data_IF_806100568795
#
_entry.id   IF_806100568795
#
_cell.length_a   1.000
_cell.length_b   1.000
_cell.length_c   1.000
_cell.angle_alpha   90.00
_cell.angle_beta   90.00
_cell.angle_gamma   90.00
#
_symmetry.space_group_name_H-M   'P 1'
#
loop_
_entity.id
_entity.type
_entity.pdbx_description
1 polymer ?
#
# COMPACT_ATOMS: atom_id res chain seq x y z
N UNK A 1 -1.58 27.54 16.07
CA UNK A 1 -1.04 26.00 16.64
C UNK A 1 -1.40 25.31 15.25
N UNK A 2 -0.68 24.74 14.59
CA UNK A 2 -0.98 24.20 13.39
C UNK A 2 -2.17 23.46 12.54
N UNK A 3 -2.89 24.51 12.06
CA UNK A 3 -3.93 23.07 11.56
C UNK A 3 -3.20 22.35 10.13
N UNK A 4 -3.28 20.91 10.81
CA UNK A 4 -2.35 20.05 9.67
C UNK A 4 -3.82 19.43 9.02
N UNK A 5 -3.65 20.09 7.71
CA UNK A 5 -4.30 19.10 6.35
C UNK A 5 -3.82 17.83 5.86
N UNK A 6 -4.64 17.06 6.46
CA UNK A 6 -4.52 15.38 6.19
C UNK A 6 -5.11 15.55 4.59
N UNK A 7 -4.19 15.95 3.94
CA UNK A 7 -4.60 15.52 2.51
C UNK A 7 -4.52 13.93 2.11
N UNK A 8 -5.87 13.23 2.49
CA UNK A 8 -5.71 11.61 2.24
C UNK A 8 -5.49 11.41 0.53
N UNK A 9 -4.53 11.06 0.11
CA UNK A 9 -4.26 10.43 -0.94
C UNK A 9 -3.70 8.78 -1.02
N UNK A 10 -4.45 8.07 -1.08
CA UNK A 10 -3.78 6.92 -0.98
C UNK A 10 -4.36 6.16 -2.40
N UNK A 11 -3.93 5.95 -3.16
CA UNK A 11 -3.92 5.29 -4.62
C UNK A 11 -2.44 4.98 -4.65
N UNK A 12 -2.36 4.09 -3.72
CA UNK A 12 -0.90 3.23 -4.05
C UNK A 12 -0.67 2.12 -4.96
N UNK A 13 -0.67 2.48 -6.50
CA UNK A 13 -0.40 1.14 -7.33
C UNK A 13 0.60 0.61 -7.12
N UNK A 14 0.69 -0.63 -6.95
CA UNK A 14 2.25 -1.56 -6.59
C UNK A 14 1.73 -2.13 -8.05
N UNK A 15 3.24 -1.97 -8.55
CA UNK A 15 3.13 -3.49 -9.58
C UNK A 15 4.04 -4.32 -8.84
N UNK A 16 3.64 -5.71 -9.49
CA UNK A 16 4.40 -6.58 -9.13
C UNK A 16 4.75 -7.40 -10.57
N UNK A 17 6.42 -7.13 -10.68
CA UNK A 17 6.52 -7.91 -12.40
C UNK A 17 7.20 -9.45 -11.35
N UNK A 18 6.91 -10.79 -12.34
CA UNK A 18 7.29 -11.66 -11.97
C UNK A 18 8.98 -12.07 -12.56
N UNK A 19 9.91 -11.94 -12.28
CA UNK A 19 11.36 -11.22 -12.99
C UNK A 19 11.80 -12.96 -13.71
N UNK A 20 11.74 -12.63 -15.07
CA UNK A 20 12.41 -13.82 -15.66
C UNK A 20 13.97 -13.78 -15.38
N UNK A 21 14.46 -15.03 -15.07
CA UNK A 21 15.78 -15.00 -14.61
C UNK A 21 16.99 -15.44 -15.95
N UNK A 22 16.24 -14.28 -16.76
CA UNK A 22 17.22 -14.08 -17.82
C UNK A 22 18.26 -12.53 -17.70
N UNK A 23 19.80 -12.93 -17.86
CA UNK A 23 20.61 -11.80 -18.11
C UNK A 23 20.09 -10.53 -18.87
N UNK A 24 20.16 -9.27 -18.09
CA UNK A 24 19.68 -8.33 -18.46
C UNK A 24 20.00 -7.64 -20.21
N UNK A 25 20.85 -8.41 -20.50
CA UNK A 25 21.05 -7.77 -22.42
C UNK A 25 20.56 -8.71 -22.92
N UNK A 26 20.00 -9.93 -23.16
CA UNK A 26 19.19 -10.16 -24.03
C UNK A 26 17.63 -10.52 -23.56
N UNK A 27 16.89 -9.66 -23.68
CA UNK A 27 15.35 -9.34 -23.82
C UNK A 27 15.30 -8.99 -25.37
N UNK A 28 14.73 -9.73 -25.71
CA UNK A 28 13.60 -10.04 -27.07
C UNK A 28 12.07 -10.00 -27.03
N UNK A 29 11.74 -9.89 -28.39
CA UNK A 29 9.99 -9.82 -28.33
C UNK A 29 9.07 -10.54 -27.62
N UNK A 30 9.66 -11.50 -27.48
CA UNK A 30 9.04 -12.98 -26.59
C UNK A 30 9.56 -13.13 -25.21
N UNK A 31 10.35 -12.50 -25.07
CA UNK A 31 10.52 -11.98 -23.54
C UNK A 31 9.60 -11.00 -23.19
N UNK A 32 9.12 -9.84 -23.81
CA UNK A 32 8.49 -8.78 -23.88
C UNK A 32 6.74 -8.89 -23.81
N UNK A 33 6.58 -10.12 -24.75
CA UNK A 33 5.20 -10.84 -24.87
C UNK A 33 5.06 -11.72 -23.60
N UNK A 34 6.13 -12.58 -22.79
CA UNK A 34 5.95 -13.03 -21.32
C UNK A 34 5.65 -12.53 -20.51
N UNK A 35 6.17 -11.14 -20.41
CA UNK A 35 6.18 -9.93 -19.81
C UNK A 35 4.34 -9.47 -19.46
N UNK A 36 3.96 -9.16 -20.70
CA UNK A 36 2.35 -8.66 -20.53
C UNK A 36 2.18 -9.54 -20.13
N UNK A 37 1.73 -11.13 -20.62
CA UNK A 37 1.70 -12.41 -20.50
C UNK A 37 0.99 -12.74 -18.69
N UNK A 38 1.90 -12.53 -18.10
CA UNK A 38 2.38 -12.47 -16.67
C UNK A 38 1.90 -11.09 -15.56
N UNK A 39 1.81 -10.16 -16.41
CA UNK A 39 1.80 -9.03 -15.82
C UNK A 39 0.54 -8.91 -15.04
N UNK A 40 -0.16 -8.63 -13.99
CA UNK A 40 -1.34 -8.32 -13.32
C UNK A 40 -1.23 -7.29 -12.39
N UNK A 41 -2.37 -6.65 -12.46
CA UNK A 41 -2.67 -5.13 -11.61
C UNK A 41 -3.16 -5.45 -11.04
N UNK A 42 -2.49 -5.43 -9.57
CA UNK A 42 -3.69 -5.83 -8.13
C UNK A 42 -4.07 -4.55 -7.62
N UNK A 43 -5.36 -4.62 -7.48
CA UNK A 43 -6.14 -3.37 -6.37
C UNK A 43 -6.15 -3.95 -5.16
N UNK A 44 -5.35 -3.23 -4.40
CA UNK A 44 -5.51 -3.10 -2.86
C UNK A 44 -6.84 -1.54 -2.34
N UNK A 45 -7.89 -1.96 -1.80
CA UNK A 45 -9.11 -1.28 -1.56
C UNK A 45 -8.92 -1.70 0.34
N UNK A 46 -8.17 -0.29 0.64
CA UNK A 46 -8.18 -0.24 1.95
C UNK A 46 -9.16 0.14 2.87
N UNK A 47 -9.70 -0.95 3.57
CA UNK A 47 -10.32 -0.72 4.96
C UNK A 47 -10.38 -0.15 5.72
N UNK A 48 -9.47 -0.49 6.12
CA UNK A 48 -9.15 -0.15 7.74
C UNK A 48 -7.73 -0.08 7.95
N UNK A 49 -6.87 0.77 8.59
CA UNK A 49 -5.77 0.91 9.30
C UNK A 49 -5.33 0.88 10.38
N UNK A 50 -5.05 0.04 11.05
CA UNK A 50 -4.82 -0.52 12.90
C UNK A 50 -3.15 0.51 13.00
N UNK A 51 -3.11 1.48 13.68
CA UNK A 51 -1.77 1.77 13.66
C UNK A 51 -1.45 1.63 14.94
N UNK A 52 -0.29 1.21 15.06
CA UNK A 52 0.33 0.90 16.50
C UNK A 52 1.81 1.93 16.77
N UNK A 53 1.59 2.38 17.37
CA UNK A 53 2.16 3.25 18.15
C UNK A 53 3.32 2.30 19.53
N UNK A 54 4.47 1.87 19.16
CA UNK A 54 4.80 1.17 20.63
C UNK A 54 6.00 2.47 21.09
N UNK A 55 5.16 1.95 22.61
CA UNK A 55 5.84 2.87 23.62
C UNK A 55 6.22 2.41 25.19
N UNK A 56 7.33 2.53 25.76
CA UNK A 56 7.65 1.94 26.92
C UNK A 56 6.74 1.42 28.06
N UNK A 57 5.59 2.69 28.49
CA UNK A 57 5.03 2.67 29.68
C UNK A 57 3.62 2.04 29.03
N UNK A 58 3.13 1.90 28.30
CA UNK A 58 1.92 1.35 26.86
C UNK A 58 1.61 1.73 25.75
N UNK A 59 1.17 0.93 25.40
CA UNK A 59 1.20 0.86 23.09
C UNK A 59 -0.19 2.00 23.01
N UNK A 60 -0.06 2.43 22.14
CA UNK A 60 -0.92 3.21 21.60
C UNK A 60 -1.55 2.44 20.27
N UNK A 61 -3.07 2.89 19.80
CA UNK A 61 -3.73 2.16 19.08
C UNK A 61 -4.68 3.21 18.37
N UNK A 62 -4.43 3.67 17.20
CA UNK A 62 -5.14 4.63 16.25
C UNK A 62 -5.72 3.51 15.14
N UNK A 63 -6.92 3.36 14.88
CA UNK A 63 -8.14 3.05 14.32
C UNK A 63 -8.65 3.78 13.19
N UNK A 64 -8.15 3.76 11.95
CA UNK A 64 -8.50 4.48 10.94
C UNK A 64 -9.86 3.65 9.93
N UNK A 65 -10.80 4.05 9.40
CA UNK A 65 -11.92 3.53 8.81
C UNK A 65 -12.06 4.54 7.49
N UNK A 66 -12.07 3.88 6.55
CA UNK A 66 -11.60 4.26 5.19
C UNK A 66 -13.27 3.59 4.77
N UNK A 67 -14.45 4.86 5.01
CA UNK A 67 -15.69 4.59 4.28
C UNK A 67 -16.28 5.72 3.59
N UNK A 68 -17.23 6.20 3.57
CA UNK A 68 -17.73 7.83 3.08
C UNK A 68 -17.17 9.02 3.73
N UNK A 69 -16.37 9.02 4.52
CA UNK A 69 -15.66 9.86 5.16
C UNK A 69 -14.76 9.22 6.05
N UNK A 70 -13.72 9.29 6.42
CA UNK A 70 -12.43 9.17 6.95
C UNK A 70 -12.28 8.92 8.67
N UNK A 71 -12.88 8.28 9.30
CA UNK A 71 -13.00 7.66 11.15
C UNK A 71 -11.92 7.50 11.29
N UNK A 72 -11.33 8.12 12.49
CA UNK A 72 -10.06 7.96 13.04
C UNK A 72 -10.33 7.17 14.68
N UNK A 73 -10.61 6.16 15.47
CA UNK A 73 -10.92 6.37 16.87
C UNK A 73 -9.47 5.67 17.79
N UNK A 74 -9.35 6.60 18.97
CA UNK A 74 -8.41 5.42 19.85
C UNK A 74 -8.91 4.20 20.27
N UNK A 75 -8.36 3.53 20.10
CA UNK A 75 -8.98 1.55 20.37
C UNK A 75 -7.72 1.37 22.20
N UNK A 76 -6.75 1.86 21.75
CA UNK A 76 -5.90 1.69 23.72
C UNK A 76 -4.68 3.05 23.28
N UNK A 77 -4.70 3.24 24.73
CA UNK A 77 -3.66 4.48 25.43
C UNK A 77 -3.65 4.44 26.44
#
# INVERSE_FOLDING_TARGET
>A
MLHGAIRTIINHEIFFTKSAKNPLNKINQNDDKLGYSRFCRVKIVIKTIDWLQLHHKGHKRLLFKFEDKVRSKWIAS
#
